data_IF_171160416807
#
_entry.id   IF_171160416807
#
_cell.length_a   1.000
_cell.length_b   1.000
_cell.length_c   1.000
_cell.angle_alpha   90.00
_cell.angle_beta   90.00
_cell.angle_gamma   90.00
#
_symmetry.space_group_name_H-M   'P 1'
#
loop_
_entity.id
_entity.type
_entity.pdbx_description
1 polymer ?
#
# COMPACT_ATOMS: atom_id res chain seq x y z
N UNK A 1 15.25 -9.20 10.20
CA UNK A 1 14.44 -9.59 9.47
C UNK A 1 13.97 -8.57 8.45
N UNK A 2 13.38 -7.19 8.67
CA UNK A 2 12.88 -6.33 7.73
C UNK A 2 14.24 -6.00 6.82
N UNK A 3 15.77 -6.14 7.06
CA UNK A 3 16.36 -5.94 6.26
C UNK A 3 16.10 -6.55 4.67
N UNK A 4 15.82 -8.39 5.22
CA UNK A 4 15.64 -8.99 3.99
C UNK A 4 14.38 -9.12 3.30
N UNK A 5 13.23 -8.48 4.32
CA UNK A 5 11.90 -8.05 3.16
C UNK A 5 12.27 -6.92 2.35
N UNK A 6 12.61 -6.41 2.88
CA UNK A 6 13.41 -4.72 1.77
C UNK A 6 14.24 -5.49 0.64
N UNK A 7 14.85 -6.12 0.70
CA UNK A 7 15.62 -6.48 -0.34
C UNK A 7 14.75 -7.46 -1.19
N UNK A 8 14.02 -8.30 -0.41
CA UNK A 8 13.22 -9.10 -0.97
C UNK A 8 12.32 -7.99 -2.29
N UNK A 9 11.58 -7.56 -1.58
CA UNK A 9 11.09 -6.48 -2.04
C UNK A 9 11.56 -5.27 -3.42
N UNK A 10 12.73 -4.90 -2.95
CA UNK A 10 12.80 -4.43 -4.32
C UNK A 10 13.79 -5.31 -5.27
N UNK A 11 14.25 -6.89 -5.27
CA UNK A 11 14.81 -7.43 -6.10
C UNK A 11 13.11 -7.94 -6.92
N UNK A 12 11.80 -7.91 -6.41
CA UNK A 12 10.66 -8.11 -6.80
C UNK A 12 10.51 -7.08 -7.70
N UNK A 13 10.10 -5.41 -7.24
CA UNK A 13 10.10 -4.44 -7.91
C UNK A 13 10.71 -4.47 -9.08
N UNK A 14 12.07 -4.29 -8.99
CA UNK A 14 13.17 -4.19 -10.18
C UNK A 14 12.63 -5.58 -11.51
N UNK A 15 12.26 -6.83 -11.10
CA UNK A 15 12.08 -7.66 -11.83
C UNK A 15 10.44 -7.13 -12.50
N UNK A 16 9.44 -6.65 -11.67
CA UNK A 16 8.40 -6.42 -12.40
C UNK A 16 8.75 -4.95 -13.28
N UNK A 17 9.63 -4.15 -13.04
CA UNK A 17 9.59 -2.72 -13.74
C UNK A 17 10.46 -3.11 -15.18
N UNK A 18 11.44 -4.07 -15.12
CA UNK A 18 12.48 -4.52 -16.06
C UNK A 18 11.34 -5.40 -17.33
N UNK A 19 10.75 -6.29 -16.83
CA UNK A 19 10.37 -7.50 -17.57
C UNK A 19 8.68 -7.10 -17.64
N UNK A 20 8.00 -5.93 -16.65
CA UNK A 20 6.48 -5.77 -17.21
C UNK A 20 6.09 -4.59 -17.51
N UNK A 21 6.90 -3.44 -17.41
CA UNK A 21 6.93 -1.51 -17.69
C UNK A 21 5.52 -1.53 -16.49
N UNK A 22 5.06 -0.61 -17.31
CA UNK A 22 3.70 0.96 -16.67
C UNK A 22 3.07 -0.48 -16.99
N UNK A 23 2.62 -0.92 -17.72
CA UNK A 23 1.28 -1.59 -18.15
C UNK A 23 1.06 -2.57 -16.63
N UNK A 24 2.22 -3.25 -16.05
CA UNK A 24 2.23 -4.33 -15.12
C UNK A 24 1.76 -4.15 -14.06
N UNK A 25 2.50 -2.70 -13.46
CA UNK A 25 2.58 -1.89 -12.49
C UNK A 25 1.30 -1.40 -12.15
N UNK A 26 0.38 -0.81 -13.42
CA UNK A 26 -0.76 -0.15 -12.98
C UNK A 26 -1.67 -1.31 -12.74
N UNK A 27 -2.04 -2.74 -13.87
CA UNK A 27 -3.00 -4.07 -12.91
C UNK A 27 -2.05 -4.35 -11.53
N UNK A 28 -0.80 -4.16 -11.15
CA UNK A 28 -0.36 -4.33 -9.56
C UNK A 28 -1.20 -3.35 -8.96
N UNK A 29 -1.55 -2.34 -8.96
CA UNK A 29 -1.98 -1.29 -8.05
C UNK A 29 -3.93 -1.42 -7.70
N UNK A 30 -4.32 -1.22 -9.52
CA UNK A 30 -5.84 -1.31 -9.65
C UNK A 30 -6.05 -3.04 -9.66
N UNK A 31 -5.81 -3.83 -9.75
CA UNK A 31 -6.41 -4.98 -9.95
C UNK A 31 -5.38 -6.22 -8.62
N UNK A 32 -4.45 -6.57 -8.86
CA UNK A 32 -3.43 -7.55 -8.04
C UNK A 32 -3.44 -7.18 -6.55
N UNK A 33 -3.42 -6.34 -6.02
CA UNK A 33 -2.86 -5.86 -4.72
C UNK A 33 -4.62 -6.40 -4.25
N UNK A 34 -5.30 -5.54 -4.81
CA UNK A 34 -6.74 -5.32 -4.08
C UNK A 34 -7.17 -6.80 -4.35
N UNK A 35 -7.11 -7.68 -5.33
CA UNK A 35 -7.86 -8.89 -5.30
C UNK A 35 -6.79 -9.94 -4.12
N UNK A 36 -5.62 -9.75 -3.88
CA UNK A 36 -5.06 -10.25 -2.94
C UNK A 36 -5.24 -9.88 -1.32
N UNK A 37 -5.80 -8.78 -1.17
CA UNK A 37 -5.92 -8.09 0.51
C UNK A 37 -7.80 -8.82 -0.13
N UNK A 38 -8.48 -9.25 -0.55
CA UNK A 38 -9.65 -9.43 -1.13
C UNK A 38 -9.94 -10.98 -0.49
N UNK A 39 -9.19 -11.91 -1.74
CA UNK A 39 -9.00 -12.78 -1.41
C UNK A 39 -8.50 -13.82 -0.01
N UNK A 40 -7.78 -13.14 0.78
CA UNK A 40 -7.12 -13.72 1.84
C UNK A 40 -6.36 -15.13 1.48
N UNK A 41 -5.36 -15.07 2.13
CA UNK A 41 -4.49 -16.34 1.89
C UNK A 41 -5.13 -17.57 3.32
N UNK A 42 -6.34 -17.94 2.61
CA UNK A 42 -6.99 -18.72 3.62
C UNK A 42 -6.15 -20.14 3.98
N UNK A 43 -5.31 -20.46 3.29
CA UNK A 43 -4.19 -21.68 3.73
C UNK A 43 -3.17 -21.73 4.21
N UNK A 44 -2.65 -20.06 4.72
CA UNK A 44 -1.92 -19.88 5.88
C UNK A 44 -2.27 -20.34 7.15
N UNK A 45 -1.89 -21.41 7.85
CA UNK A 45 -1.63 -21.34 9.22
C UNK A 45 -1.55 -20.14 10.48
N UNK A 46 -2.46 -19.48 11.16
CA UNK A 46 -2.14 -18.10 11.92
C UNK A 46 -1.25 -17.87 12.14
N UNK A 47 -0.33 -17.28 11.45
CA UNK A 47 0.93 -16.70 11.58
C UNK A 47 1.08 -15.90 12.61
N UNK A 48 2.47 -16.15 13.01
CA UNK A 48 2.88 -15.13 14.32
C UNK A 48 2.68 -13.53 14.18
N UNK A 49 2.11 -12.86 14.94
CA UNK A 49 1.54 -11.77 14.27
C UNK A 49 3.20 -10.66 13.70
N UNK A 50 4.62 -11.08 14.18
CA UNK A 50 5.25 -10.47 13.45
C UNK A 50 5.78 -11.06 12.26
N UNK A 51 5.28 -12.05 11.50
CA UNK A 51 5.13 -12.78 10.26
C UNK A 51 4.13 -11.78 9.28
N UNK A 52 3.06 -11.77 9.98
CA UNK A 52 2.15 -11.05 9.23
C UNK A 52 2.24 -9.45 9.34
N UNK A 53 2.95 -8.83 10.01
CA UNK A 53 3.65 -7.18 10.13
C UNK A 53 4.44 -7.28 9.33
N UNK A 54 5.50 -8.05 8.27
CA UNK A 54 6.78 -8.33 7.60
C UNK A 54 5.97 -8.41 6.51
N UNK A 55 5.12 -9.59 6.25
CA UNK A 55 4.23 -9.58 4.55
C UNK A 55 3.74 -8.27 4.57
N UNK A 56 3.05 -7.30 5.13
CA UNK A 56 2.70 -5.68 4.91
C UNK A 56 3.28 -5.17 4.58
N UNK A 57 4.99 -4.87 5.42
CA UNK A 57 5.84 -3.98 4.78
C UNK A 57 6.21 -4.32 3.71
N UNK A 58 6.58 -5.69 3.78
CA UNK A 58 7.20 -6.34 2.31
C UNK A 58 6.11 -6.00 0.77
N UNK A 59 4.86 -5.79 1.04
CA UNK A 59 4.00 -5.59 -0.21
C UNK A 59 4.02 -4.27 0.09
N UNK A 60 4.04 -3.10 1.05
CA UNK A 60 3.97 -1.84 1.09
C UNK A 60 5.35 -1.21 0.34
N UNK A 61 6.61 -1.68 0.55
CA UNK A 61 7.55 -1.46 -0.03
C UNK A 61 7.71 -1.89 -1.38
N UNK A 62 7.43 -2.82 -1.58
CA UNK A 62 7.43 -3.68 -3.19
C UNK A 62 6.24 -3.17 -4.11
N UNK A 63 5.25 -2.32 -3.64
CA UNK A 63 4.28 -1.35 -4.35
C UNK A 63 4.79 -0.19 -4.60
N UNK A 64 5.40 0.85 -3.42
CA UNK A 64 6.02 1.77 -3.67
C UNK A 64 7.23 1.74 -4.68
N UNK A 65 8.00 1.12 -4.64
CA UNK A 65 9.50 0.40 -5.75
C UNK A 65 8.65 0.61 -6.58
N UNK A 66 7.58 0.02 -7.60
CA UNK A 66 7.16 -0.51 -8.81
C UNK A 66 6.56 0.91 -9.27
N UNK A 67 6.08 1.40 -8.14
CA UNK A 67 5.57 3.06 -8.68
C UNK A 67 6.18 3.85 -8.60
N UNK A 68 7.21 4.21 -8.19
CA UNK A 68 8.19 4.85 -7.82
C UNK A 68 9.34 4.87 -9.23
N UNK A 69 9.56 3.41 -9.73
CA UNK A 69 10.36 2.93 -10.79
C UNK A 69 9.67 3.53 -12.57
N UNK A 70 8.37 3.29 -11.79
CA UNK A 70 7.42 3.87 -13.24
C UNK A 70 7.05 4.63 -13.45
N UNK A 71 7.18 5.45 -12.54
CA UNK A 71 6.08 7.09 -13.15
C UNK A 71 6.87 8.29 -12.18
N UNK A 72 8.75 7.76 -11.49
CA UNK A 72 9.18 8.56 -10.83
C UNK A 72 8.82 9.58 -9.75
N UNK A 73 9.85 10.24 -9.31
CA UNK A 73 9.59 10.57 -7.98
C UNK A 73 9.58 12.39 -8.38
N UNK A 74 9.77 12.96 -9.36
CA UNK A 74 9.46 14.00 -9.98
C UNK A 74 8.63 14.73 -10.15
N UNK A 75 7.94 15.61 -9.70
CA UNK A 75 6.85 16.58 -10.17
C UNK A 75 6.58 16.86 -11.63
N UNK A 76 7.82 17.13 -12.34
CA UNK A 76 7.73 17.34 -13.36
C UNK A 76 7.20 17.02 -14.45
N UNK A 77 7.04 15.57 -14.19
CA UNK A 77 6.45 14.67 -15.19
C UNK A 77 4.63 13.95 -14.14
N UNK A 78 4.23 15.44 -14.28
CA UNK A 78 2.54 15.26 -13.78
C UNK A 78 1.72 14.36 -14.80
N UNK A 79 1.85 13.14 -14.31
CA UNK A 79 0.91 11.82 -15.68
C UNK A 79 -0.65 11.85 -15.25
N UNK A 80 -1.28 11.96 -15.71
CA UNK A 80 -3.22 12.04 -15.48
C UNK A 80 -2.83 10.25 -15.03
N UNK A 81 -2.20 9.28 -15.55
CA UNK A 81 -2.00 7.93 -15.46
C UNK A 81 -1.45 7.89 -13.88
N UNK A 82 -0.83 8.52 -13.49
CA UNK A 82 -0.06 8.42 -12.42
C UNK A 82 -1.28 8.86 -11.20
N UNK A 83 -2.14 9.55 -11.52
CA UNK A 83 -2.92 10.26 -10.59
C UNK A 83 -4.15 9.52 -10.57
N UNK A 84 -4.77 8.76 -11.62
CA UNK A 84 -5.69 7.93 -11.46
C UNK A 84 -5.41 6.80 -11.15
N UNK A 85 -4.20 6.10 -11.24
CA UNK A 85 -3.86 4.58 -10.49
C UNK A 85 -3.57 4.97 -9.09
N UNK A 86 -3.15 5.94 -8.13
CA UNK A 86 -2.74 6.18 -7.10
C UNK A 86 -3.90 6.59 -6.92
N UNK A 87 -5.21 7.62 -7.32
CA UNK A 87 -6.33 8.20 -6.43
C UNK A 87 -6.97 6.53 -6.33
N UNK A 88 -7.17 5.42 -7.51
CA UNK A 88 -7.87 4.50 -7.21
C UNK A 88 -7.47 3.31 -6.32
N UNK A 89 -6.22 3.51 -5.76
CA UNK A 89 -5.34 2.46 -5.07
C UNK A 89 -5.63 2.92 -3.49
N UNK A 90 -5.61 4.47 -3.47
CA UNK A 90 -5.89 4.94 -2.33
C UNK A 90 -7.23 5.41 -1.78
N UNK A 91 -8.10 4.97 -2.77
CA UNK A 91 -10.26 5.02 -2.43
C UNK A 91 -10.08 3.56 -1.91
N UNK A 92 -9.66 2.54 -2.58
CA UNK A 92 -9.62 1.24 -2.04
C UNK A 92 -9.29 1.33 -0.31
N UNK A 93 -7.65 1.64 -0.09
CA UNK A 93 -7.37 1.81 0.89
C UNK A 93 -8.34 2.09 1.74
N UNK A 94 -8.97 3.75 1.55
CA UNK A 94 -9.86 4.91 2.13
C UNK A 94 -11.11 3.42 2.62
N UNK A 95 -11.77 3.12 1.60
CA UNK A 95 -13.14 2.01 1.91
C UNK A 95 -12.75 0.78 3.01
N UNK A 96 -11.74 0.32 2.45
CA UNK A 96 -11.41 -0.83 3.34
C UNK A 96 -10.97 -0.58 4.95
N UNK A 97 -10.32 0.47 5.03
CA UNK A 97 -10.52 1.28 6.53
C UNK A 97 -11.71 1.38 7.16
N UNK A 98 -12.52 2.13 5.82
CA UNK A 98 -14.03 2.20 6.74
C UNK A 98 -14.46 1.13 6.95
N UNK A 99 -14.35 -0.13 6.72
CA UNK A 99 -14.91 -1.24 7.05
C UNK A 99 -15.80 -1.33 5.66
N UNK A 100 -16.23 -0.51 4.91
CA UNK A 100 -17.25 -0.71 3.67
C UNK A 100 -16.67 -1.61 2.60
N UNK A 101 -15.46 -2.22 2.91
CA UNK A 101 -14.80 -3.67 2.34
C UNK A 101 -14.07 -4.75 2.81
N UNK A 102 -14.55 -5.66 3.31
CA UNK A 102 -14.58 -6.78 3.72
C UNK A 102 -12.64 -7.63 3.02
N UNK A 103 -12.06 -7.27 3.76
CA UNK A 103 -10.75 -8.03 3.86
C UNK A 103 -10.34 -9.47 4.19
N UNK A 104 -9.77 -10.50 3.08
CA UNK A 104 -9.62 -11.67 3.30
C UNK A 104 -8.48 -11.87 4.00
N UNK A 105 -7.40 -10.59 4.06
CA UNK A 105 -6.00 -10.67 4.89
C UNK A 105 -6.27 -10.35 6.52
N UNK A 106 -5.09 -11.00 7.33
CA UNK A 106 -4.53 -10.74 8.26
C UNK A 106 -4.68 -9.14 8.73
N UNK A 107 -5.44 -8.71 9.97
CA UNK A 107 -5.86 -7.56 9.97
C UNK A 107 -4.24 -6.63 10.23
N UNK A 108 -3.26 -7.42 10.68
CA UNK A 108 -1.84 -6.98 11.35
C UNK A 108 -1.02 -6.45 9.65
N UNK A 109 -1.06 -7.58 8.74
CA UNK A 109 -0.96 -7.10 7.08
C UNK A 109 -1.42 -6.05 6.37
N UNK A 110 -2.49 -5.81 6.77
CA UNK A 110 -3.41 -4.91 5.88
C UNK A 110 -2.92 -3.72 7.00
N UNK A 111 -2.34 -3.42 8.05
CA UNK A 111 -2.44 -1.78 9.13
C UNK A 111 -0.82 -2.37 8.57
N UNK A 112 0.10 -2.97 8.46
CA UNK A 112 1.24 -2.69 8.41
C UNK A 112 1.56 -2.27 6.60
N UNK A 113 0.53 -2.86 5.76
CA UNK A 113 0.69 -2.36 4.35
C UNK A 113 0.17 -0.44 4.13
N UNK A 114 -0.64 0.05 4.83
CA UNK A 114 -1.17 0.73 4.61
C UNK A 114 -0.35 1.69 5.56
N UNK A 115 0.05 1.53 6.60
CA UNK A 115 1.11 2.26 7.62
C UNK A 115 2.28 2.65 6.60
N UNK A 116 2.48 1.35 6.26
CA UNK A 116 4.12 1.67 5.41
C UNK A 116 4.64 2.15 3.90
N UNK A 117 2.98 1.85 3.89
CA UNK A 117 3.20 2.68 1.86
C UNK A 117 2.86 4.35 1.87
N UNK A 118 2.03 4.34 2.87
CA UNK A 118 1.75 6.05 2.94
C UNK A 118 2.78 6.60 3.97
N UNK A 119 3.81 6.13 4.88
CA UNK A 119 4.90 6.49 5.42
C UNK A 119 6.24 6.86 4.12
N UNK A 120 5.90 5.96 3.37
CA UNK A 120 6.95 5.71 1.77
C UNK A 120 6.21 7.32 1.21
N UNK A 121 4.98 7.21 0.93
CA UNK A 121 4.55 8.54 -0.02
C UNK A 121 5.02 10.05 0.49
N UNK A 122 4.75 9.87 1.88
CA UNK A 122 4.84 11.06 2.89
C UNK A 122 6.66 11.36 3.18
N UNK A 123 7.34 10.92 3.13
CA UNK A 123 8.93 10.79 3.27
C UNK A 123 9.23 10.61 1.91
N UNK A 124 8.82 10.58 0.66
CA UNK A 124 9.95 9.79 -0.18
C UNK A 124 9.30 10.35 -1.78
N UNK A 125 8.23 10.97 -1.77
CA UNK A 125 7.46 11.36 -2.85
C UNK A 125 5.92 11.92 -2.50
N UNK A 126 5.97 12.87 -1.57
CA UNK A 126 5.07 14.06 -1.40
C UNK A 126 4.34 14.67 -2.25
N UNK A 127 4.97 14.95 -3.22
CA UNK A 127 4.21 15.23 -4.12
C UNK A 127 2.89 14.57 -4.74
N UNK A 128 3.07 13.37 -4.75
CA UNK A 128 2.07 12.45 -4.95
C UNK A 128 0.50 12.41 -4.77
N UNK A 129 1.11 12.85 -3.15
CA UNK A 129 -0.44 13.18 -2.69
C UNK A 129 -1.12 14.60 -2.82
N UNK A 130 -0.90 15.37 -3.66
CA UNK A 130 -1.34 16.34 -3.96
C UNK A 130 -1.85 16.13 -5.36
N UNK A 131 -2.04 14.40 -6.08
CA UNK A 131 -2.58 13.84 -6.69
C UNK A 131 -4.00 13.30 -6.77
N UNK A 132 -3.85 12.95 -5.26
CA UNK A 132 -4.84 12.27 -4.90
C UNK A 132 -6.46 13.36 -4.30
N UNK A 133 -7.49 12.49 -4.32
CA UNK A 133 -8.78 13.66 -4.16
C UNK A 133 -8.55 14.03 -2.32
N UNK A 134 -8.64 15.41 -2.59
CA UNK A 134 -8.69 15.96 -1.07
C UNK A 134 -9.99 14.68 0.10
N UNK A 135 -11.11 14.01 -0.62
CA UNK A 135 -12.03 13.13 0.50
C UNK A 135 -11.61 12.07 0.50
N UNK A 136 -10.77 11.39 -0.20
CA UNK A 136 -9.72 10.24 -0.28
C UNK A 136 -8.74 10.62 0.94
N UNK A 137 -8.55 11.55 0.69
CA UNK A 137 -6.89 11.88 1.88
C UNK A 137 -7.81 11.92 3.23
N UNK A 138 -8.94 12.81 3.10
CA UNK A 138 -9.79 12.84 4.76
C UNK A 138 -10.05 12.12 5.10
N UNK A 139 -10.63 10.83 4.52
CA UNK A 139 -11.07 9.27 4.98
C UNK A 139 -9.68 8.61 5.43
N UNK A 140 -9.11 8.90 4.62
CA UNK A 140 -7.42 7.79 5.13
C UNK A 140 -7.35 8.83 6.61
N UNK A 141 -7.20 10.02 6.72
CA UNK A 141 -6.33 10.23 7.68
C UNK A 141 -7.35 10.20 8.77
N UNK A 142 -8.48 10.14 8.92
CA UNK A 142 -9.32 9.63 9.80
C UNK A 142 -9.03 8.49 10.41
N UNK A 143 -9.28 7.80 8.85
CA UNK A 143 -8.67 6.07 9.46
C UNK A 143 -7.78 5.87 10.84
N UNK A 144 -6.92 7.05 9.67
CA UNK A 144 -5.74 6.72 10.43
C UNK A 144 -5.68 7.18 12.04
N UNK A 145 -5.89 8.19 12.22
CA UNK A 145 -6.75 8.12 13.65
C UNK A 145 -7.31 7.31 14.62
N UNK A 146 -8.36 6.79 14.14
CA UNK A 146 -8.60 5.66 14.25
C UNK A 146 -7.93 4.94 15.09
N UNK A 147 -6.76 4.28 14.04
CA UNK A 147 -5.89 3.32 14.68
C UNK A 147 -4.70 4.12 15.72
N UNK A 148 -5.00 5.23 16.12
CA UNK A 148 -4.44 5.75 16.98
C UNK A 148 -5.15 6.06 18.03
N UNK A 149 -6.08 5.89 18.29
CA UNK A 149 -7.46 6.11 19.22
C UNK A 149 -8.02 4.67 19.48
N UNK A 150 -7.75 3.74 20.46
CA UNK A 150 -6.74 3.78 21.54
C UNK A 150 -6.26 2.12 21.56
N UNK A 151 -4.96 2.08 21.67
CA UNK A 151 -3.95 1.44 22.75
C UNK A 151 -4.24 2.00 23.70
N UNK A 152 -4.52 3.02 23.70
CA UNK A 152 -4.63 4.09 25.27
C UNK A 152 -6.42 3.98 26.24
N UNK A 153 -6.95 2.68 25.50
CA UNK A 153 -8.29 2.41 26.49
C UNK A 153 -8.63 1.37 27.25
N UNK A 154 -7.16 0.75 27.17
CA UNK A 154 -6.90 -0.39 28.34
C UNK A 154 -5.60 -0.04 29.11
N UNK A 155 -5.95 0.78 30.14
CA UNK A 155 -5.02 0.90 31.24
C UNK A 155 -6.00 1.24 32.10
#
# INVERSE_FOLDING_TARGET
ALARVKQASSLGASLLCITGGLGLVQMLYQETLPTWFLSGNGTKPKTAGSASALEGYAIAHFSFLCGACSWGVNASSFSKRRAQVLGIHMDFMARAMEGKISLGCEHTTWRAYVLGFLAMIVSCVPNWISEVNLETLKRLATGLRWWHEPELSIA
#
